data_IF_120338154335
#
_entry.id   IF_120338154335
#
_cell.length_a   1.000
_cell.length_b   1.000
_cell.length_c   1.000
_cell.angle_alpha   90.00
_cell.angle_beta   90.00
_cell.angle_gamma   90.00
#
_symmetry.space_group_name_H-M   'P 1'
#
loop_
_entity.id
_entity.type
_entity.pdbx_description
1 polymer ?
#
# COMPACT_ATOMS: atom_id res chain seq x y z
N UNK A 1 -22.87 11.82 56.53
CA UNK A 1 -23.39 11.39 55.11
C UNK A 1 -23.92 12.80 54.31
N UNK A 2 -23.30 13.46 53.06
CA UNK A 2 -23.74 14.68 52.63
C UNK A 2 -22.37 14.71 51.45
N UNK A 3 -22.36 13.92 50.34
CA UNK A 3 -21.00 14.43 49.64
C UNK A 3 -20.94 12.94 48.60
N UNK A 4 -22.23 12.94 47.98
CA UNK A 4 -22.20 12.15 46.60
C UNK A 4 -22.80 12.45 45.25
N UNK A 5 -22.53 14.18 45.47
CA UNK A 5 -23.10 15.08 44.24
C UNK A 5 -21.87 15.71 43.64
N UNK A 6 -21.00 15.71 43.28
CA UNK A 6 -20.14 15.62 42.63
C UNK A 6 -18.92 15.14 41.56
N UNK A 7 -19.52 14.21 41.32
CA UNK A 7 -18.78 12.97 40.40
C UNK A 7 -19.48 12.84 39.11
N UNK A 8 -20.29 13.26 38.74
CA UNK A 8 -21.34 13.04 37.27
C UNK A 8 -21.29 14.38 36.27
N UNK A 9 -20.03 14.95 36.72
CA UNK A 9 -19.32 15.98 35.24
C UNK A 9 -18.20 15.86 34.66
N UNK A 10 -18.21 14.76 34.62
CA UNK A 10 -16.65 14.60 33.78
C UNK A 10 -17.14 13.27 32.68
N UNK A 11 -18.30 13.58 31.92
CA UNK A 11 -18.63 12.81 30.95
C UNK A 11 -18.90 13.42 30.13
N UNK A 12 -18.64 15.08 29.48
CA UNK A 12 -18.90 15.36 28.54
C UNK A 12 -18.26 14.75 27.41
N UNK A 13 -18.86 14.04 26.11
CA UNK A 13 -19.04 13.05 24.83
C UNK A 13 -17.77 14.07 24.20
N UNK A 14 -16.72 13.45 23.96
CA UNK A 14 -16.12 14.24 22.54
C UNK A 14 -16.72 13.66 21.44
N UNK A 15 -17.68 13.70 21.63
CA UNK A 15 -18.88 13.86 20.14
C UNK A 15 -18.34 14.84 19.29
N UNK A 16 -17.14 15.69 18.74
CA UNK A 16 -16.63 16.62 17.71
C UNK A 16 -14.73 16.21 17.62
N UNK A 17 -15.55 14.77 16.51
CA UNK A 17 -14.76 14.03 15.21
C UNK A 17 -16.11 13.36 14.59
N UNK A 18 -16.80 14.14 13.93
CA UNK A 18 -17.52 12.97 13.08
C UNK A 18 -18.52 13.96 12.43
N UNK A 19 -17.73 15.78 11.88
CA UNK A 19 -18.08 16.51 10.80
C UNK A 19 -16.90 16.48 10.21
N UNK A 20 -16.74 16.04 8.61
CA UNK A 20 -16.41 16.07 7.37
C UNK A 20 -16.08 14.72 7.19
N UNK A 21 -16.64 13.92 6.88
CA UNK A 21 -16.68 12.73 6.14
C UNK A 21 -17.92 12.71 4.76
N UNK A 22 -18.35 13.65 4.57
CA UNK A 22 -19.67 14.31 4.14
C UNK A 22 -19.58 14.17 2.93
N UNK A 23 -19.95 12.79 2.02
CA UNK A 23 -20.03 12.93 0.69
C UNK A 23 -19.99 11.64 0.29
N UNK A 24 -20.15 10.49 0.79
CA UNK A 24 -20.72 9.08 0.48
C UNK A 24 -21.68 8.74 0.47
N UNK A 25 -22.99 8.07 -0.13
CA UNK A 25 -23.71 7.23 -0.13
C UNK A 25 -23.59 6.66 0.89
N UNK A 26 -24.99 5.56 1.45
CA UNK A 26 -24.82 4.48 1.96
C UNK A 26 -24.70 3.16 1.44
N UNK A 27 -25.25 3.36 -0.10
CA UNK A 27 -24.83 2.25 -0.89
C UNK A 27 -23.65 2.20 -1.74
N UNK A 28 -22.66 3.52 -1.36
CA UNK A 28 -21.36 3.51 -1.64
C UNK A 28 -20.19 2.75 -0.16
N UNK A 29 -21.19 3.21 0.98
CA UNK A 29 -20.45 2.55 2.07
C UNK A 29 -20.60 0.93 1.93
N UNK A 30 -21.36 0.45 1.95
CA UNK A 30 -21.99 -0.92 1.77
C UNK A 30 -20.53 -1.93 0.67
N UNK A 31 -20.70 -1.21 -1.12
CA UNK A 31 -19.96 -1.38 -1.97
C UNK A 31 -18.54 -1.58 -1.57
N UNK A 32 -17.83 -0.03 -0.35
CA UNK A 32 -16.55 -0.27 -0.01
C UNK A 32 -16.69 -1.58 0.87
N UNK A 33 -17.07 -1.77 1.77
CA UNK A 33 -17.37 -2.44 2.55
C UNK A 33 -17.03 -4.08 2.09
N UNK A 34 -18.14 -4.52 0.94
CA UNK A 34 -18.08 -5.32 -0.09
C UNK A 34 -16.36 -5.76 -0.57
N UNK A 35 -15.68 -4.63 -1.31
CA UNK A 35 -15.10 -4.61 -1.45
C UNK A 35 -13.55 -5.16 -0.79
N UNK A 36 -13.68 -4.44 0.29
CA UNK A 36 -12.92 -4.45 1.55
C UNK A 36 -12.54 -5.96 2.01
N UNK A 37 -13.79 -6.89 2.38
CA UNK A 37 -13.76 -8.13 2.65
C UNK A 37 -13.06 -8.86 1.02
N UNK A 38 -13.85 -8.65 -0.45
CA UNK A 38 -13.42 -9.41 -0.81
C UNK A 38 -11.15 -9.09 -1.40
N UNK A 39 -11.14 -8.04 -1.26
CA UNK A 39 -9.90 -8.12 -0.82
C UNK A 39 -9.17 -8.58 0.08
N UNK A 40 -9.54 -9.26 1.77
CA UNK A 40 -9.19 -9.62 2.56
C UNK A 40 -9.17 -11.14 2.22
N UNK A 41 -9.93 -11.43 1.52
CA UNK A 41 -10.37 -13.10 1.25
C UNK A 41 -9.14 -13.36 -0.02
N UNK A 42 -9.08 -12.52 -0.65
CA UNK A 42 -7.69 -12.45 -1.82
C UNK A 42 -6.93 -12.49 -0.96
N UNK A 43 -6.17 -11.74 -0.46
CA UNK A 43 -5.09 -11.56 0.17
C UNK A 43 -4.91 -12.88 1.29
N UNK A 44 -5.61 -13.63 2.08
CA UNK A 44 -5.44 -14.23 2.42
C UNK A 44 -5.32 -15.72 1.94
N UNK A 45 -5.64 -15.76 0.43
CA UNK A 45 -5.22 -16.69 -0.19
C UNK A 45 -3.65 -17.18 -0.77
N UNK A 46 -3.02 -15.90 -0.85
CA UNK A 46 -1.85 -15.84 -1.08
C UNK A 46 -0.61 -15.89 0.00
N UNK A 47 0.30 -17.19 -0.94
CA UNK A 47 1.28 -17.86 -0.08
C UNK A 47 2.11 -17.04 1.05
N UNK A 48 2.17 -17.29 2.25
CA UNK A 48 2.73 -16.21 3.03
C UNK A 48 4.27 -16.20 3.49
N UNK A 49 4.80 -17.54 3.06
CA UNK A 49 5.94 -17.70 2.85
C UNK A 49 6.57 -16.82 1.80
N UNK A 50 5.74 -17.16 0.66
CA UNK A 50 6.34 -16.70 -0.98
C UNK A 50 6.65 -15.10 -0.28
N UNK A 51 5.96 -14.23 0.28
CA UNK A 51 5.14 -12.99 0.41
C UNK A 51 6.77 -12.77 1.23
N UNK A 52 7.07 -13.23 2.60
CA UNK A 52 8.32 -13.12 3.37
C UNK A 52 9.44 -13.44 2.33
N UNK A 53 9.61 -14.46 1.87
CA UNK A 53 11.03 -14.51 1.33
C UNK A 53 11.01 -13.25 -0.09
N UNK A 54 9.68 -12.70 -0.85
CA UNK A 54 9.79 -11.51 -1.90
C UNK A 54 10.49 -10.68 -0.73
N UNK A 55 9.53 -9.98 0.53
CA UNK A 55 10.26 -9.10 1.18
C UNK A 55 11.71 -9.39 1.46
N UNK A 56 11.99 -9.97 2.09
CA UNK A 56 13.49 -10.61 2.38
C UNK A 56 14.34 -10.10 0.85
N UNK A 57 13.97 -10.62 -0.16
CA UNK A 57 14.92 -10.34 -1.26
C UNK A 57 14.26 -8.79 -1.80
N UNK A 58 13.23 -7.94 -1.48
CA UNK A 58 13.26 -6.70 -2.06
C UNK A 58 14.08 -5.71 -1.21
N UNK A 59 14.37 -6.50 0.03
CA UNK A 59 15.74 -5.42 1.03
C UNK A 59 16.53 -5.54 0.88
N UNK A 60 17.06 -6.93 0.16
CA UNK A 60 18.35 -7.45 -0.27
C UNK A 60 18.38 -6.13 -1.43
N UNK A 61 17.58 -6.29 -2.01
CA UNK A 61 17.95 -5.77 -3.45
C UNK A 61 18.20 -4.04 -3.20
N UNK A 62 17.44 -3.52 -2.22
CA UNK A 62 17.45 -2.39 -1.88
C UNK A 62 18.85 -2.03 -1.26
N UNK A 63 19.14 -2.58 -1.05
CA UNK A 63 21.01 -2.39 -0.13
C UNK A 63 21.65 -2.77 -1.18
N UNK A 64 21.27 -3.63 -1.75
CA UNK A 64 22.91 -3.64 -3.14
C UNK A 64 22.85 -3.24 -4.01
N UNK A 65 21.45 -2.20 -4.58
CA UNK A 65 20.95 -0.76 -5.28
C UNK A 65 21.52 0.55 -4.84
N UNK A 66 21.29 0.72 -3.23
CA UNK A 66 22.17 1.47 -2.33
C UNK A 66 23.53 1.49 -2.73
N UNK A 67 24.22 0.33 -2.70
CA UNK A 67 26.05 -0.17 -2.41
C UNK A 67 26.07 0.38 -3.87
N UNK A 68 25.49 0.26 -5.01
CA UNK A 68 26.30 0.57 -6.20
C UNK A 68 26.15 1.58 -6.34
N UNK A 69 25.07 2.54 -6.62
CA UNK A 69 25.04 3.98 -6.60
C UNK A 69 25.68 4.62 -5.79
N UNK A 70 26.17 4.33 -4.23
CA UNK A 70 27.11 5.23 -3.43
C UNK A 70 28.27 5.24 -4.01
N UNK A 71 28.63 3.67 -4.96
CA UNK A 71 29.76 3.88 -5.44
C UNK A 71 30.07 3.86 -7.03
N UNK A 72 29.11 4.91 -7.30
CA UNK A 72 29.17 5.36 -8.72
C UNK A 72 28.88 4.50 -9.68
N UNK A 73 28.38 3.56 -9.60
CA UNK A 73 28.64 1.82 -10.11
C UNK A 73 26.73 1.64 -10.76
N UNK A 74 26.24 3.19 -11.82
CA UNK A 74 25.21 3.72 -12.26
C UNK A 74 24.56 1.94 -12.75
N UNK A 75 25.33 2.08 -13.94
CA UNK A 75 24.42 0.83 -14.50
C UNK A 75 24.50 -0.57 -13.74
N UNK A 76 25.35 -1.00 -12.84
CA UNK A 76 25.21 -1.86 -12.53
C UNK A 76 23.81 -2.43 -11.56
N UNK A 77 23.66 -0.79 -10.77
CA UNK A 77 22.55 -0.73 -9.41
C UNK A 77 21.11 -1.00 -10.86
N UNK A 78 21.34 -0.19 -12.11
CA UNK A 78 19.93 -0.56 -12.83
C UNK A 78 19.81 -1.76 -13.67
N UNK A 79 20.69 -2.74 -13.76
CA UNK A 79 20.96 -4.09 -14.10
C UNK A 79 20.08 -4.86 -12.91
N UNK A 80 20.42 -4.50 -11.72
CA UNK A 80 19.88 -5.07 -10.63
C UNK A 80 18.31 -4.93 -10.44
N UNK A 81 18.34 -3.32 -10.65
CA UNK A 81 16.55 -3.26 -10.58
C UNK A 81 15.93 -4.33 -11.84
N UNK A 82 16.07 -4.07 -12.68
CA UNK A 82 15.96 -4.60 -13.76
C UNK A 82 15.54 -6.55 -13.78
N UNK A 83 16.22 -7.07 -13.07
CA UNK A 83 16.38 -7.61 -13.31
C UNK A 83 15.68 -8.49 -11.69
N UNK A 84 15.53 -7.74 -10.55
CA UNK A 84 14.02 -7.71 -9.58
C UNK A 84 12.92 -7.42 -10.12
N UNK A 85 12.68 -6.20 -11.30
CA UNK A 85 11.46 -6.25 -11.75
C UNK A 85 10.65 -7.48 -12.49
N UNK A 86 12.42 -8.07 -13.21
CA UNK A 86 11.95 -9.34 -13.69
C UNK A 86 11.14 -10.22 -12.88
N UNK A 87 11.52 -10.76 -11.61
CA UNK A 87 11.68 -11.40 -11.10
C UNK A 87 9.78 -11.34 -10.11
N UNK A 88 9.54 -9.72 -9.94
CA UNK A 88 8.54 -9.64 -9.38
C UNK A 88 7.23 -9.77 -10.63
N UNK A 89 7.80 -9.72 -11.96
CA UNK A 89 6.70 -9.76 -13.14
C UNK A 89 6.11 -11.74 -12.30
N UNK A 90 7.68 -12.39 -12.84
CA UNK A 90 7.32 -13.90 -13.03
C UNK A 90 6.73 -14.71 -11.65
N UNK A 91 6.80 -13.85 -10.38
CA UNK A 91 6.81 -14.50 -8.85
C UNK A 91 4.93 -14.47 -8.87
N UNK A 92 4.84 -15.42 -8.68
CA UNK A 92 3.10 -16.57 -8.44
C UNK A 92 2.11 -15.21 -7.43
N UNK A 93 3.14 -15.59 -6.56
CA UNK A 93 2.02 -14.28 -4.99
C UNK A 93 2.53 -12.81 -5.91
N UNK A 94 3.25 -12.08 -6.55
CA UNK A 94 2.96 -11.05 -6.43
C UNK A 94 1.78 -10.94 -7.73
N UNK A 95 1.87 -11.90 -8.92
CA UNK A 95 1.07 -12.00 -9.72
C UNK A 95 -0.79 -12.41 -8.97
N UNK A 96 -0.58 -12.96 -7.89
CA UNK A 96 -2.24 -12.73 -7.34
C UNK A 96 -2.37 -11.75 -6.84
N UNK A 97 -1.44 -11.28 -5.74
CA UNK A 97 -1.23 -9.94 -5.13
C UNK A 97 -2.32 -8.86 -6.24
N UNK A 98 -1.36 -8.71 -7.58
CA UNK A 98 -1.55 -8.00 -8.46
C UNK A 98 -3.16 -8.08 -9.17
N UNK A 99 -3.90 -9.26 -9.29
CA UNK A 99 -5.04 -10.01 -9.31
C UNK A 99 -6.18 -9.39 -8.02
N UNK A 100 -5.59 -9.24 -6.58
CA UNK A 100 -6.13 -9.15 -5.62
C UNK A 100 -6.70 -7.32 -6.15
N UNK A 101 -5.85 -6.46 -6.50
CA UNK A 101 -6.09 -5.25 -6.79
C UNK A 101 -6.80 -4.83 -7.79
N UNK A 102 -6.57 -5.76 -8.75
CA UNK A 102 -7.58 -5.19 -10.15
C UNK A 102 -8.92 -4.61 -10.06
N UNK A 103 -9.58 -5.65 -8.73
CA UNK A 103 -11.31 -5.48 -8.45
C UNK A 103 -10.85 -3.57 -8.23
N UNK A 104 -9.97 -3.02 -7.91
CA UNK A 104 -10.08 -1.84 -7.22
C UNK A 104 -9.69 -0.67 -8.56
N UNK A 105 -9.43 -0.70 -9.27
CA UNK A 105 -9.00 0.17 -10.32
C UNK A 105 -9.94 0.92 -11.45
N UNK A 106 -11.32 0.52 -10.97
CA UNK A 106 -12.57 1.19 -11.26
C UNK A 106 -13.07 2.05 -10.01
N UNK A 107 -12.42 2.30 -8.77
CA UNK A 107 -12.34 3.58 -7.83
C UNK A 107 -11.22 3.78 -8.27
N UNK A 108 -10.00 3.84 -9.08
CA UNK A 108 -9.03 4.57 -8.68
C UNK A 108 -8.74 5.21 -10.02
N UNK A 109 -9.76 6.21 -10.69
CA UNK A 109 -9.83 7.03 -12.09
C UNK A 109 -9.18 8.42 -11.66
N UNK A 110 -9.06 8.64 -10.51
CA UNK A 110 -8.12 9.76 -9.77
C UNK A 110 -6.83 9.95 -9.43
N UNK A 111 -6.55 8.59 -8.92
CA UNK A 111 -4.55 8.50 -8.38
C UNK A 111 -3.99 8.10 -9.24
N UNK A 112 -4.79 6.91 -10.36
CA UNK A 112 -3.90 6.31 -11.34
C UNK A 112 -3.36 7.53 -12.53
N UNK A 113 -4.36 7.99 -12.72
CA UNK A 113 -4.51 8.98 -14.04
C UNK A 113 -2.76 9.93 -13.53
N UNK A 114 -2.70 10.45 -12.42
CA UNK A 114 -1.43 11.49 -11.83
C UNK A 114 -0.15 10.58 -12.15
N UNK A 115 0.04 8.99 -12.01
CA UNK A 115 0.91 8.15 -12.43
C UNK A 115 1.43 7.57 -13.67
N UNK A 116 0.66 7.81 -14.64
CA UNK A 116 0.73 7.16 -15.83
C UNK A 116 1.63 8.44 -17.22
N UNK A 117 1.42 9.07 -16.72
CA UNK A 117 1.97 10.36 -17.70
C UNK A 117 3.17 11.14 -17.59
N UNK A 118 3.33 10.77 -16.52
CA UNK A 118 4.61 11.80 -16.13
C UNK A 118 5.98 11.03 -15.45
N UNK A 119 5.71 9.59 -15.49
CA UNK A 119 7.58 9.30 -15.22
C UNK A 119 8.51 9.22 -15.89
N UNK A 120 8.90 10.35 -16.61
CA UNK A 120 10.61 10.26 -17.34
C UNK A 120 11.03 9.27 -16.77
N UNK A 121 11.76 8.41 -17.60
CA UNK A 121 12.76 7.26 -17.58
C UNK A 121 13.87 7.93 -16.90
N UNK A 122 13.58 7.70 -15.41
CA UNK A 122 14.53 8.27 -14.66
C UNK A 122 15.47 6.75 -14.11
N UNK A 123 17.11 7.26 -13.73
CA UNK A 123 17.79 6.10 -13.16
C UNK A 123 17.61 5.74 -12.01
N UNK A 124 17.70 4.08 -10.88
CA UNK A 124 17.12 4.18 -10.25
C UNK A 124 17.77 5.01 -9.07
N UNK A 125 19.34 5.34 -9.50
CA UNK A 125 20.43 5.98 -8.65
C UNK A 125 19.64 8.16 -8.46
N UNK A 126 18.80 7.92 -9.10
CA UNK A 126 18.38 9.39 -9.33
C UNK A 126 17.15 9.68 -8.05
N UNK A 127 16.58 8.22 -7.40
CA UNK A 127 15.77 9.00 -6.41
C UNK A 127 16.23 7.48 -5.22
N UNK A 128 17.67 8.37 -4.82
CA UNK A 128 17.45 7.47 -3.58
C UNK A 128 17.93 8.12 -2.33
#
# INVERSE_FOLDING_TARGET
MKQTIVFFMLWLPLSVLAENMGGMSEEQMQQMMQQAQGMQTCMQNIDQAEMQAFEQRAQQMQSETQALCASGKRDEAMKVAMAFGKEVSSNKAMQEMKKCGEGMKNMMPKIIAQTSDQQKPGHICDNQ
#
